data_IF_703747600200
#
_entry.id   IF_703747600200
#
_cell.length_a   1.000
_cell.length_b   1.000
_cell.length_c   1.000
_cell.angle_alpha   90.00
_cell.angle_beta   90.00
_cell.angle_gamma   90.00
#
_symmetry.space_group_name_H-M   'P 1'
#
loop_
_entity.id
_entity.type
_entity.pdbx_description
1 polymer ?
#
# COMPACT_ATOMS: atom_id res chain seq x y z
N UNK A 1 -28.53 -59.96 31.38
CA UNK A 1 -29.62 -60.94 30.50
C UNK A 1 -30.35 -59.58 30.04
N UNK A 2 -30.95 -59.84 29.14
CA UNK A 2 -32.03 -59.05 28.46
C UNK A 2 -32.11 -57.67 28.19
N UNK A 3 -31.56 -57.26 26.49
CA UNK A 3 -32.09 -55.37 26.01
C UNK A 3 -33.88 -55.85 25.78
N UNK A 4 -33.28 -53.84 25.76
CA UNK A 4 -34.09 -53.39 24.14
C UNK A 4 -34.54 -52.44 24.53
N UNK A 5 -34.05 -51.41 23.68
CA UNK A 5 -35.41 -50.32 23.01
C UNK A 5 -36.04 -49.38 23.92
N UNK A 6 -36.48 -47.82 23.42
CA UNK A 6 -36.74 -47.32 22.15
C UNK A 6 -36.59 -45.88 21.97
N UNK A 7 -36.46 -45.42 21.32
CA UNK A 7 -36.72 -43.90 19.93
C UNK A 7 -36.77 -42.67 21.00
N UNK A 8 -35.78 -42.07 20.77
CA UNK A 8 -35.92 -40.36 19.81
C UNK A 8 -37.19 -39.74 19.49
N UNK A 9 -37.23 -38.87 20.36
CA UNK A 9 -38.63 -37.78 19.85
C UNK A 9 -38.01 -36.78 19.47
N UNK A 10 -37.88 -36.10 18.07
CA UNK A 10 -37.23 -34.78 17.59
C UNK A 10 -37.92 -33.49 18.31
N UNK A 11 -37.40 -32.68 18.80
CA UNK A 11 -38.49 -31.61 18.56
C UNK A 11 -38.51 -30.32 17.90
N UNK A 12 -39.42 -30.56 16.58
CA UNK A 12 -39.10 -29.75 15.45
C UNK A 12 -39.94 -28.47 16.12
N UNK A 13 -39.07 -27.09 15.91
CA UNK A 13 -39.85 -26.00 15.79
C UNK A 13 -40.85 -25.36 14.58
N UNK A 14 -41.77 -25.15 14.85
CA UNK A 14 -42.76 -24.70 14.14
C UNK A 14 -42.64 -23.35 13.53
N UNK A 15 -42.83 -23.30 12.00
CA UNK A 15 -41.61 -22.22 11.23
C UNK A 15 -43.47 -22.05 11.16
N UNK A 16 -44.31 -20.88 10.71
CA UNK A 16 -45.03 -20.26 10.52
C UNK A 16 -45.05 -20.43 8.37
N UNK A 17 -46.42 -19.98 8.47
CA UNK A 17 -46.86 -20.85 6.87
C UNK A 17 -46.63 -19.58 5.70
N UNK A 18 -46.47 -20.32 4.56
CA UNK A 18 -45.47 -20.01 3.31
C UNK A 18 -47.16 -18.80 2.50
N UNK A 19 -47.29 -17.77 3.22
CA UNK A 19 -48.04 -17.19 1.88
C UNK A 19 -47.37 -17.27 0.48
N UNK A 20 -47.71 -17.73 -0.11
CA UNK A 20 -46.80 -17.34 -2.03
C UNK A 20 -47.93 -16.18 -2.26
N UNK A 21 -47.26 -15.28 -2.47
CA UNK A 21 -47.68 -13.97 -3.24
C UNK A 21 -46.07 -14.06 -4.57
N UNK A 22 -46.73 -14.19 -5.85
CA UNK A 22 -46.29 -14.39 -7.39
C UNK A 22 -45.15 -13.12 -7.39
N UNK A 23 -43.84 -12.74 -7.79
CA UNK A 23 -43.80 -12.01 -8.98
C UNK A 23 -43.22 -10.71 -8.39
N UNK A 24 -42.09 -10.75 -7.86
CA UNK A 24 -41.00 -9.79 -8.17
C UNK A 24 -39.43 -10.11 -7.80
N UNK A 25 -38.52 -10.34 -9.11
CA UNK A 25 -37.14 -10.96 -8.96
C UNK A 25 -36.37 -9.63 -7.24
N UNK A 26 -36.47 -10.42 -6.75
CA UNK A 26 -35.09 -10.09 -5.37
C UNK A 26 -33.82 -10.02 -6.47
N UNK A 27 -33.62 -8.43 -6.76
CA UNK A 27 -32.08 -8.29 -6.53
C UNK A 27 -32.09 -7.73 -5.15
N UNK A 28 -31.28 -8.58 -4.17
CA UNK A 28 -30.22 -8.70 -3.70
C UNK A 28 -29.61 -7.34 -3.83
N UNK A 29 -29.71 -6.34 -3.45
CA UNK A 29 -28.58 -5.52 -3.89
C UNK A 29 -28.04 -5.50 -2.66
N UNK A 30 -26.44 -5.85 -2.99
CA UNK A 30 -25.34 -6.01 -1.50
C UNK A 30 -25.39 -4.17 -1.40
N UNK A 31 -26.07 -3.58 -0.70
CA UNK A 31 -25.45 -2.29 -0.17
C UNK A 31 -24.15 -2.84 0.63
N UNK A 32 -23.11 -2.79 -0.02
CA UNK A 32 -22.31 -2.22 0.27
C UNK A 32 -22.03 -1.28 0.95
N UNK A 33 -21.73 -0.86 2.02
CA UNK A 33 -21.66 0.42 2.40
C UNK A 33 -20.66 0.87 1.69
N UNK A 34 -21.11 1.61 0.47
CA UNK A 34 -20.51 2.92 -0.03
C UNK A 34 -20.48 4.02 1.01
N UNK A 35 -19.04 3.76 1.80
CA UNK A 35 -18.10 4.81 1.83
C UNK A 35 -18.24 5.68 1.04
N UNK A 36 -19.09 7.14 1.39
CA UNK A 36 -18.93 7.65 1.04
C UNK A 36 -17.55 8.97 1.10
N UNK A 37 -16.69 8.05 0.45
CA UNK A 37 -15.04 9.07 -0.06
C UNK A 37 -15.55 10.05 -0.89
N UNK A 38 -16.52 11.36 -0.27
CA UNK A 38 -16.71 12.26 -1.16
C UNK A 38 -15.04 13.12 -1.55
N UNK A 39 -15.15 13.16 -2.35
CA UNK A 39 -14.67 14.23 -3.25
C UNK A 39 -12.76 14.88 -2.43
N UNK A 40 -12.63 14.14 -1.56
CA UNK A 40 -11.32 14.44 -0.57
C UNK A 40 -10.19 14.44 -1.57
N UNK A 41 -8.84 15.71 -2.21
CA UNK A 41 -7.98 15.43 -2.91
C UNK A 41 -7.35 14.37 -2.22
N UNK A 42 -6.68 13.27 -2.99
CA UNK A 42 -5.82 12.43 -2.55
C UNK A 42 -4.22 13.11 -1.66
N UNK A 43 -4.44 12.91 -0.15
CA UNK A 43 -3.49 13.51 0.20
C UNK A 43 -2.47 12.14 0.56
N UNK A 44 -1.32 13.00 -0.05
CA UNK A 44 0.44 11.75 -0.12
C UNK A 44 1.14 12.59 1.07
N UNK A 45 1.31 11.51 2.09
CA UNK A 45 2.55 11.89 3.11
C UNK A 45 3.57 11.57 3.02
N UNK A 46 4.37 12.96 2.65
CA UNK A 46 5.73 12.43 2.09
C UNK A 46 6.77 11.87 3.48
N UNK A 47 7.24 10.71 3.89
CA UNK A 47 8.53 10.31 4.69
C UNK A 47 9.79 10.28 4.11
N UNK A 48 10.79 10.87 4.83
CA UNK A 48 12.04 10.60 5.15
C UNK A 48 12.84 11.68 5.04
N UNK A 49 14.03 11.30 5.08
CA UNK A 49 15.50 12.48 5.52
C UNK A 49 15.48 13.48 5.22
N UNK A 50 15.33 14.49 5.40
CA UNK A 50 15.61 15.86 4.98
C UNK A 50 16.99 16.02 3.76
N UNK A 51 16.85 15.64 2.17
CA UNK A 51 17.54 16.11 1.59
C UNK A 51 17.32 16.95 0.12
N UNK A 52 18.25 17.23 -0.73
CA UNK A 52 17.50 17.92 -2.04
C UNK A 52 16.41 16.64 -2.60
N UNK A 53 16.21 15.76 -2.80
CA UNK A 53 15.83 14.81 -3.69
C UNK A 53 14.27 14.69 -2.86
N UNK A 54 14.18 14.94 -1.72
CA UNK A 54 12.88 14.88 -0.70
C UNK A 54 12.29 16.30 -0.99
N UNK A 55 13.12 17.36 -0.64
CA UNK A 55 12.81 18.48 -0.90
C UNK A 55 12.12 18.99 -2.32
N UNK A 56 12.77 18.27 -3.21
CA UNK A 56 12.34 18.56 -4.47
C UNK A 56 10.95 17.89 -5.20
N UNK A 57 10.85 16.41 -4.61
CA UNK A 57 9.63 15.68 -4.66
C UNK A 57 8.80 15.78 -3.86
N UNK A 58 8.65 16.49 -2.74
CA UNK A 58 7.85 17.17 -1.61
C UNK A 58 7.14 18.80 -2.74
N UNK A 59 8.06 19.00 -3.12
CA UNK A 59 7.91 20.68 -3.98
C UNK A 59 7.02 20.18 -4.92
N UNK A 60 7.03 19.12 -6.06
CA UNK A 60 6.50 18.73 -6.83
C UNK A 60 5.12 18.42 -6.60
N UNK A 61 5.25 17.43 -5.56
CA UNK A 61 3.61 17.38 -5.00
C UNK A 61 2.63 18.05 -4.71
N UNK A 62 3.39 18.93 -4.00
CA UNK A 62 2.22 20.53 -3.62
C UNK A 62 2.42 21.25 -5.15
N UNK A 63 2.93 21.19 -5.97
CA UNK A 63 2.34 22.17 -7.33
C UNK A 63 1.57 21.01 -8.11
N UNK A 64 1.27 19.59 -7.96
CA UNK A 64 0.44 18.94 -8.26
C UNK A 64 -0.84 18.87 -7.84
N UNK A 65 -1.33 19.36 -6.38
CA UNK A 65 -2.15 20.36 -6.26
C UNK A 65 -2.77 18.80 -5.00
N UNK A 66 -1.38 18.08 -4.50
CA UNK A 66 -1.82 17.35 -3.59
C UNK A 66 -1.45 17.77 -2.31
N UNK A 67 -2.25 17.33 -1.30
CA UNK A 67 -1.85 18.29 0.22
C UNK A 67 -0.63 17.20 0.67
N UNK A 68 0.53 17.87 0.71
CA UNK A 68 1.78 17.09 0.86
C UNK A 68 1.93 17.22 2.04
N UNK A 69 2.37 16.46 3.08
CA UNK A 69 2.97 16.69 4.69
C UNK A 69 4.41 16.02 4.82
N UNK A 70 5.27 16.85 5.23
CA UNK A 70 6.54 16.49 5.42
C UNK A 70 6.14 15.69 6.95
N UNK A 71 7.08 14.36 7.15
CA UNK A 71 7.45 14.14 8.31
C UNK A 71 8.48 13.69 8.72
N UNK A 72 8.98 14.41 9.63
CA UNK A 72 10.37 13.98 9.97
C UNK A 72 10.45 12.74 11.06
N UNK A 73 9.48 12.25 11.47
CA UNK A 73 8.93 11.55 12.52
C UNK A 73 8.02 10.38 12.23
N UNK A 74 7.57 9.61 12.43
CA UNK A 74 6.65 8.95 12.10
C UNK A 74 4.88 9.36 13.37
N UNK A 75 5.32 9.51 14.29
CA UNK A 75 4.30 10.17 15.31
C UNK A 75 3.92 11.40 15.16
N UNK A 76 4.41 12.53 14.19
CA UNK A 76 4.04 13.72 13.71
C UNK A 76 3.05 13.08 12.31
N UNK A 77 3.54 12.12 11.97
CA UNK A 77 2.87 11.47 10.59
C UNK A 77 1.45 10.87 11.23
N UNK A 78 1.29 10.61 12.14
CA UNK A 78 0.16 9.37 12.90
C UNK A 78 -1.05 10.25 13.16
N UNK A 79 -0.41 12.09 13.79
CA UNK A 79 -1.85 13.15 13.91
C UNK A 79 -2.03 13.64 12.91
N UNK A 80 -1.09 13.29 11.45
CA UNK A 80 -1.56 13.83 10.37
C UNK A 80 -2.58 12.88 9.08
N UNK A 81 -2.15 11.91 9.56
CA UNK A 81 -3.21 11.01 8.99
C UNK A 81 -4.37 10.41 9.15
N UNK A 82 -4.42 10.73 10.41
CA UNK A 82 -5.54 10.60 11.17
C UNK A 82 -6.75 11.74 10.84
N UNK A 83 -6.11 13.14 11.15
CA UNK A 83 -6.68 14.12 11.06
C UNK A 83 -7.42 14.52 9.36
N UNK A 84 -6.41 13.49 8.63
CA UNK A 84 -6.56 14.06 7.09
C UNK A 84 -6.82 13.42 6.31
N UNK A 85 -7.27 11.89 6.82
CA UNK A 85 -7.90 11.22 5.94
C UNK A 85 -6.62 10.66 4.85
N UNK A 86 -5.52 10.45 5.00
CA UNK A 86 -4.61 10.51 3.76
C UNK A 86 -4.77 9.25 3.36
N UNK A 87 -4.81 9.22 2.43
CA UNK A 87 -4.86 7.34 1.75
C UNK A 87 -3.56 7.20 1.00
N UNK A 88 -2.35 7.81 0.74
CA UNK A 88 -0.89 7.47 0.63
C UNK A 88 -0.10 7.65 1.05
N UNK A 89 1.53 7.18 1.24
CA UNK A 89 2.47 7.85 1.36
C UNK A 89 3.50 8.05 0.44
N UNK A 90 4.48 8.15 0.33
CA UNK A 90 5.22 8.59 -0.35
C UNK A 90 6.91 8.47 0.72
N UNK A 91 7.56 7.18 0.75
CA UNK A 91 8.65 7.02 1.75
C UNK A 91 9.76 7.19 0.76
N UNK A 92 11.13 7.99 1.41
CA UNK A 92 11.95 7.88 0.40
C UNK A 92 13.52 7.51 1.62
N UNK A 93 13.96 6.81 0.96
CA UNK A 93 15.24 5.89 1.54
C UNK A 93 16.33 6.07 1.05
N UNK A 94 17.15 6.20 1.39
CA UNK A 94 18.70 6.59 0.95
C UNK A 94 19.65 4.96 1.64
N UNK A 95 19.64 4.10 0.21
CA UNK A 95 20.52 2.65 0.57
C UNK A 95 22.03 2.91 0.38
N UNK A 96 22.64 3.89 0.75
CA UNK A 96 24.18 3.83 0.67
C UNK A 96 24.17 2.68 1.24
N UNK A 97 25.62 2.51 0.35
CA UNK A 97 26.61 1.25 1.15
C UNK A 97 26.22 -0.15 1.31
N UNK A 98 25.77 -0.11 0.21
CA UNK A 98 24.75 -2.07 0.18
C UNK A 98 25.97 -3.17 -0.19
N UNK A 99 27.41 -2.58 -0.69
CA UNK A 99 28.24 -3.60 -0.46
C UNK A 99 28.21 -4.20 0.90
N UNK A 100 28.39 -3.54 1.99
CA UNK A 100 28.40 -4.08 3.50
C UNK A 100 27.06 -4.69 3.87
N UNK A 101 27.28 -6.03 4.21
CA UNK A 101 26.44 -6.84 5.03
C UNK A 101 25.73 -6.25 6.30
N UNK A 102 26.39 -5.30 6.72
CA UNK A 102 25.99 -4.72 8.19
C UNK A 102 24.65 -3.35 7.10
N UNK A 103 25.11 -2.72 6.48
CA UNK A 103 24.26 -1.82 6.11
C UNK A 103 23.03 -2.25 5.32
N UNK A 104 23.25 -3.61 4.57
CA UNK A 104 21.68 -3.96 4.60
C UNK A 104 20.43 -4.48 5.28
N UNK A 105 20.96 -5.36 6.27
CA UNK A 105 20.84 -5.41 7.62
C UNK A 105 19.92 -4.14 8.01
N UNK A 106 20.43 -3.03 8.20
CA UNK A 106 20.26 -1.80 8.70
C UNK A 106 19.02 -1.21 7.78
N UNK A 107 19.35 -1.16 6.68
CA UNK A 107 18.31 -0.80 5.44
C UNK A 107 16.94 -1.79 5.92
N UNK A 108 17.17 -2.72 5.96
CA UNK A 108 16.30 -3.84 6.02
C UNK A 108 15.44 -3.23 7.51
N UNK A 109 16.34 -3.20 8.52
CA UNK A 109 15.44 -3.62 9.89
C UNK A 109 14.81 -1.73 9.83
N UNK A 110 15.33 -0.87 9.17
CA UNK A 110 14.61 0.62 9.65
C UNK A 110 13.68 0.88 8.48
N UNK A 111 13.79 0.26 7.39
CA UNK A 111 12.43 0.02 6.31
C UNK A 111 11.10 -0.94 7.01
N UNK A 112 11.38 -1.99 7.54
CA UNK A 112 10.48 -2.69 8.68
C UNK A 112 9.85 -1.94 9.27
N UNK A 113 10.75 -1.27 10.44
CA UNK A 113 10.90 -0.66 11.27
C UNK A 113 9.88 0.25 10.82
N UNK A 114 9.76 1.14 9.95
CA UNK A 114 9.01 2.25 9.31
C UNK A 114 7.93 1.72 8.79
N UNK A 115 7.39 0.64 8.03
CA UNK A 115 6.65 0.62 7.82
C UNK A 115 5.65 -0.07 8.37
N UNK A 116 6.08 -0.95 9.66
CA UNK A 116 5.38 -1.50 10.41
C UNK A 116 4.67 -0.25 11.97
N UNK A 117 5.17 0.65 11.72
CA UNK A 117 5.15 1.77 12.25
C UNK A 117 3.65 2.74 11.58
N UNK A 118 3.61 2.82 10.37
CA UNK A 118 2.68 3.18 9.63
C UNK A 118 1.12 2.40 9.61
N UNK A 119 1.54 0.81 9.31
CA UNK A 119 0.00 -0.33 9.42
C UNK A 119 -0.78 0.55 9.86
N UNK A 120 -0.46 0.91 11.55
CA UNK A 120 -2.01 1.26 12.23
C UNK A 120 -2.31 2.23 11.89
N UNK A 121 -1.88 3.26 11.14
CA UNK A 121 -2.24 4.56 10.97
C UNK A 121 -3.04 4.73 9.51
N UNK A 122 -2.61 4.07 8.80
CA UNK A 122 -3.66 3.89 7.09
C UNK A 122 -4.50 4.07 6.91
N UNK A 123 -5.52 4.73 6.41
CA UNK A 123 -6.99 4.63 5.95
C UNK A 123 -7.02 3.05 4.58
N UNK A 124 -8.23 2.26 5.10
CA UNK A 124 -8.07 1.27 3.93
C UNK A 124 -8.81 1.88 2.72
N UNK A 125 -8.67 1.74 1.51
CA UNK A 125 -7.14 0.59 0.90
C UNK A 125 -6.16 2.00 1.18
N UNK A 126 -4.93 1.16 1.68
CA UNK A 126 -3.41 1.97 1.88
C UNK A 126 -2.63 1.71 0.62
N UNK A 127 -1.83 2.71 0.38
CA UNK A 127 -0.85 2.55 -0.55
C UNK A 127 -0.04 3.32 0.03
N UNK A 128 0.99 2.65 -0.33
CA UNK A 128 2.84 3.39 0.00
C UNK A 128 3.70 2.99 -1.48
N UNK A 129 4.03 4.27 -1.75
CA UNK A 129 5.46 3.86 -2.98
C UNK A 129 6.65 4.29 -1.97
N UNK A 130 7.80 3.37 -2.31
CA UNK A 130 9.09 3.39 -1.83
C UNK A 130 10.02 4.01 -2.48
N UNK A 131 10.27 5.12 -2.60
CA UNK A 131 11.70 5.73 -3.63
C UNK A 131 12.83 5.66 -2.99
N UNK A 132 13.29 4.74 -3.82
CA UNK A 132 14.91 4.00 -3.22
C UNK A 132 16.35 5.03 -3.77
N UNK A 133 17.33 5.30 -3.18
CA UNK A 133 18.32 5.92 -3.91
C UNK A 133 19.43 4.97 -3.62
N UNK A 134 19.74 4.06 -4.44
CA UNK A 134 21.36 3.76 -4.25
C UNK A 134 22.64 4.45 -4.70
N UNK A 135 23.70 4.24 -3.95
CA UNK A 135 25.16 5.00 -4.47
C UNK A 135 24.98 5.05 -5.44
N UNK A 136 24.98 4.04 -6.77
CA UNK A 136 25.61 3.26 -7.78
C UNK A 136 24.49 2.13 -8.07
N UNK A 137 24.22 2.01 -9.46
CA UNK A 137 23.95 1.05 -10.24
C UNK A 137 24.58 -0.28 -10.18
N UNK A 138 25.94 -0.26 -9.58
CA UNK A 138 26.39 -2.09 -8.85
C UNK A 138 25.93 -2.23 -8.21
N UNK A 139 25.07 -1.98 -7.28
CA UNK A 139 24.44 -1.97 -6.03
C UNK A 139 22.66 -2.15 -6.32
N UNK A 140 22.32 -1.84 -7.34
CA UNK A 140 20.89 -1.99 -7.92
C UNK A 140 20.91 -3.61 -7.46
N UNK A 141 20.91 -4.80 -8.39
CA UNK A 141 20.66 -5.90 -7.52
C UNK A 141 20.61 -6.36 -6.38
N UNK A 142 21.74 -5.80 -5.23
CA UNK A 142 21.14 -5.80 -3.91
C UNK A 142 20.18 -5.31 -3.31
N UNK A 143 20.28 -3.88 -3.81
CA UNK A 143 18.93 -3.42 -3.29
C UNK A 143 17.37 -3.65 -3.53
N UNK A 144 17.40 -4.27 -4.68
CA UNK A 144 15.87 -5.01 -5.51
C UNK A 144 15.95 -6.01 -4.43
N UNK A 145 16.66 -7.16 -4.09
CA UNK A 145 16.33 -8.03 -3.20
C UNK A 145 16.37 -7.96 -1.86
N UNK A 146 16.79 -7.43 -0.98
CA UNK A 146 16.57 -6.66 -0.02
C UNK A 146 15.18 -5.56 0.03
N UNK A 147 15.14 -4.83 -0.63
CA UNK A 147 13.69 -3.93 -0.62
C UNK A 147 12.46 -4.89 -0.96
N UNK A 148 12.33 -6.12 -2.02
CA UNK A 148 11.60 -6.78 -2.64
C UNK A 148 11.56 -7.58 -1.41
N UNK A 149 12.60 -8.37 -0.60
CA UNK A 149 12.00 -9.06 0.82
C UNK A 149 11.88 -8.35 1.70
N UNK A 150 11.95 -7.02 2.05
CA UNK A 150 10.85 -6.53 3.53
C UNK A 150 9.51 -5.97 2.98
N UNK A 151 9.47 -5.74 1.60
CA UNK A 151 7.93 -5.36 0.64
C UNK A 151 7.28 -6.94 1.14
N UNK A 152 7.91 -8.09 0.85
CA UNK A 152 6.99 -8.89 0.49
C UNK A 152 6.66 -9.45 1.79
N UNK A 153 7.55 -9.51 2.86
CA UNK A 153 7.69 -9.89 4.06
C UNK A 153 6.10 -8.53 4.79
N UNK A 154 6.08 -7.59 4.91
CA UNK A 154 5.36 -6.34 5.35
C UNK A 154 4.03 -6.69 4.66
N UNK A 155 3.87 -6.81 3.29
CA UNK A 155 2.81 -7.37 3.01
C UNK A 155 2.11 -7.99 3.54
N UNK A 156 2.63 -9.60 3.54
CA UNK A 156 1.99 -11.29 4.20
C UNK A 156 1.72 -10.51 5.87
N UNK A 157 2.30 -9.35 6.33
CA UNK A 157 1.90 -9.35 7.94
C UNK A 157 0.89 -8.13 7.77
N UNK A 158 0.93 -7.03 7.19
CA UNK A 158 0.02 -6.26 7.07
C UNK A 158 -1.78 -7.23 6.81
N UNK A 159 -1.79 -7.66 5.50
CA UNK A 159 -3.26 -8.70 5.88
C UNK A 159 -3.19 -9.56 7.02
N UNK A 160 -2.43 -10.15 7.26
CA UNK A 160 -2.37 -11.38 8.20
C UNK A 160 -2.49 -11.04 9.97
N UNK A 161 -2.02 -10.02 10.30
CA UNK A 161 -2.05 -9.58 11.38
C UNK A 161 -2.96 -8.29 11.91
N UNK A 162 -3.41 -7.74 10.28
CA UNK A 162 -4.16 -6.09 10.74
C UNK A 162 -5.31 -6.33 9.62
N UNK A 163 -5.56 -6.53 8.97
CA UNK A 163 -6.71 -7.41 7.92
C UNK A 163 -6.75 -6.07 7.51
N UNK A 164 -5.18 -5.61 6.94
CA UNK A 164 -5.26 -4.52 5.90
C UNK A 164 -5.05 -4.95 4.27
N UNK A 165 -5.15 -4.73 3.37
CA UNK A 165 -4.85 -4.50 1.70
C UNK A 165 -4.16 -3.48 1.48
N UNK A 166 -2.88 -3.57 2.32
CA UNK A 166 -1.82 -2.60 1.75
C UNK A 166 -1.16 -3.51 0.62
N UNK A 167 -1.07 -2.31 -0.48
CA UNK A 167 -0.61 -2.04 -1.31
C UNK A 167 0.72 -1.47 -1.21
N UNK A 168 1.87 -1.71 -1.15
CA UNK A 168 3.61 -1.30 -1.80
C UNK A 168 4.21 -1.38 -2.81
N UNK A 169 4.71 -0.35 -3.26
CA UNK A 169 5.06 -0.11 -4.24
C UNK A 169 6.59 -0.31 -4.72
N UNK A 170 7.68 -0.12 -4.98
CA UNK A 170 9.05 0.51 -4.73
C UNK A 170 9.55 0.94 -6.60
N UNK A 171 10.38 1.87 -6.40
CA UNK A 171 10.97 2.49 -7.59
C UNK A 171 12.44 3.17 -7.22
N UNK A 172 13.24 2.38 -8.03
CA UNK A 172 14.66 2.49 -8.24
C UNK A 172 14.77 4.16 -8.42
N UNK A 173 15.43 5.34 -7.97
CA UNK A 173 15.83 6.28 -8.39
C UNK A 173 17.20 6.31 -8.22
N UNK A 174 18.20 5.83 -8.24
CA UNK A 174 19.39 5.93 -8.21
C UNK A 174 19.85 6.33 -9.99
N UNK A 175 21.27 7.44 -9.37
CA UNK A 175 21.38 8.33 -10.34
C UNK A 175 20.91 9.52 -10.56
N UNK A 176 20.59 10.13 -11.94
CA UNK A 176 20.02 11.56 -12.19
C UNK A 176 18.23 11.06 -12.48
N UNK A 177 17.60 11.11 -11.87
CA UNK A 177 16.27 11.00 -12.23
C UNK A 177 15.66 12.43 -12.40
N UNK A 178 14.43 12.94 -12.58
CA UNK A 178 13.63 13.74 -12.70
C UNK A 178 12.46 13.76 -11.63
N UNK A 179 12.47 14.73 -11.13
CA UNK A 179 11.74 14.49 -9.81
C UNK A 179 10.72 15.15 -10.05
N UNK A 180 10.22 15.91 -11.19
CA UNK A 180 9.13 16.48 -11.57
C UNK A 180 8.14 15.09 -12.38
N UNK A 181 9.04 13.92 -13.02
CA UNK A 181 8.72 12.61 -13.79
C UNK A 181 7.80 11.76 -12.37
N UNK A 182 8.72 11.54 -11.50
CA UNK A 182 8.97 11.36 -10.04
C UNK A 182 7.30 11.36 -9.48
N UNK A 183 7.30 12.95 -9.19
CA UNK A 183 5.86 13.12 -8.67
C UNK A 183 4.71 13.24 -9.15
N UNK A 184 4.80 13.45 -10.46
CA UNK A 184 3.56 13.19 -11.55
C UNK A 184 3.14 11.61 -11.50
N UNK A 185 3.96 10.61 -11.47
CA UNK A 185 3.78 9.31 -11.22
C UNK A 185 3.42 8.65 -10.27
N UNK A 186 4.05 9.64 -8.73
CA UNK A 186 3.42 9.22 -7.20
C UNK A 186 1.74 9.52 -7.82
N UNK A 187 1.48 10.75 -7.93
CA UNK A 187 0.51 11.34 -8.12
C UNK A 187 -1.03 10.10 -8.85
N UNK A 188 -0.09 10.29 -9.98
CA UNK A 188 -1.04 9.09 -10.98
C UNK A 188 -1.23 7.75 -10.47
N UNK A 189 -0.24 7.30 -9.91
CA UNK A 189 -0.08 5.91 -8.59
C UNK A 189 -1.86 5.88 -7.58
N UNK A 190 -1.47 7.48 -6.73
CA UNK A 190 -2.62 7.63 -5.80
C UNK A 190 -3.99 7.99 -6.23
N UNK A 191 -3.96 8.47 -7.13
CA UNK A 191 -5.41 8.82 -8.12
C UNK A 191 -5.84 7.03 -8.63
N UNK A 192 -4.53 6.58 -9.42
CA UNK A 192 -5.36 5.16 -10.07
C UNK A 192 -5.90 4.49 -9.00
N UNK A 193 -7.21 4.20 -8.92
CA UNK A 193 -8.60 3.25 -7.70
C UNK A 193 -8.02 1.32 -8.51
N UNK A 194 -6.81 1.15 -8.80
CA UNK A 194 -6.32 0.02 -9.43
C UNK A 194 -5.63 -0.90 -8.16
N UNK A 195 -6.22 -1.74 -7.87
CA UNK A 195 -4.94 -2.73 -7.13
C UNK A 195 -3.93 -2.62 -7.80
N UNK A 196 -2.73 -2.57 -7.56
CA UNK A 196 -1.60 -2.24 -8.21
C UNK A 196 -0.96 -3.60 -7.11
N UNK A 197 -0.88 -4.92 -7.89
CA UNK A 197 0.36 -5.65 -7.33
C UNK A 197 1.32 -5.39 -6.47
N UNK A 198 1.53 -6.38 -5.13
CA UNK A 198 2.71 -5.60 -4.60
C UNK A 198 3.81 -6.42 -4.62
N UNK A 199 4.83 -5.63 -4.27
CA UNK A 199 5.95 -6.06 -4.19
C UNK A 199 7.48 -6.12 -5.00
N UNK A 200 6.81 -5.28 -6.28
CA UNK A 200 8.08 -5.18 -7.20
C UNK A 200 8.74 -4.02 -6.94
N UNK A 201 10.10 -3.68 -7.40
CA UNK A 201 11.24 -2.24 -7.49
C UNK A 201 11.32 -2.15 -8.86
N UNK A 202 10.64 -1.21 -9.44
CA UNK A 202 10.82 -0.67 -10.62
C UNK A 202 11.97 0.14 -11.03
N UNK A 203 12.68 0.35 -11.88
CA UNK A 203 13.62 1.49 -12.60
C UNK A 203 12.54 2.84 -12.64
N UNK A 204 13.71 3.44 -12.49
CA UNK A 204 13.30 4.62 -12.56
C UNK A 204 12.61 4.89 -14.30
N UNK A 205 13.71 4.46 -14.86
CA UNK A 205 13.63 4.36 -16.74
C UNK A 205 12.13 3.71 -17.30
N UNK A 206 11.39 2.69 -16.28
CA UNK A 206 10.53 1.89 -16.47
C UNK A 206 9.09 2.32 -16.49
N UNK A 207 9.13 4.19 -15.37
CA UNK A 207 7.95 5.11 -15.41
C UNK A 207 8.48 6.23 -16.27
N UNK A 208 9.27 6.25 -16.86
CA UNK A 208 9.59 7.64 -17.16
C UNK A 208 8.69 7.89 -18.54
N UNK A 209 8.34 6.69 -19.12
CA UNK A 209 6.90 7.30 -20.32
C UNK A 209 5.93 6.60 -20.01
N UNK A 210 5.68 6.25 -19.17
CA UNK A 210 4.03 5.19 -18.67
C UNK A 210 3.87 5.48 -17.07
N UNK A 211 2.61 5.17 -16.75
CA UNK A 211 2.46 5.07 -15.03
C UNK A 211 2.83 3.86 -14.47
N UNK A 212 2.69 4.27 -13.01
CA UNK A 212 3.50 2.97 -12.59
C UNK A 212 2.72 2.03 -12.09
N UNK A 213 1.60 1.94 -12.28
CA UNK A 213 0.28 0.60 -12.98
C UNK A 213 0.35 -0.27 -14.04
N UNK A 214 0.98 0.61 -14.86
CA UNK A 214 1.24 0.26 -16.21
C UNK A 214 2.43 -0.42 -16.22
N UNK A 215 3.31 0.06 -15.72
CA UNK A 215 5.08 -0.70 -15.69
C UNK A 215 4.68 -1.99 -14.78
N UNK A 216 3.50 -2.04 -13.64
CA UNK A 216 3.67 -3.07 -12.76
C UNK A 216 2.86 -4.31 -13.79
N UNK A 217 1.74 -3.85 -14.33
CA UNK A 217 1.21 -4.48 -14.96
C UNK A 217 2.01 -5.66 -16.24
N UNK A 218 2.77 -4.62 -16.80
CA UNK A 218 3.16 -5.33 -17.96
C UNK A 218 4.50 -6.22 -17.35
N UNK A 219 4.66 -6.40 -15.97
CA UNK A 219 5.27 -7.76 -15.74
C UNK A 219 4.61 -8.83 -15.31
N UNK A 220 3.42 -8.85 -14.98
CA UNK A 220 2.57 -10.05 -15.08
C UNK A 220 1.44 -10.81 -16.28
N UNK A 221 2.42 -10.22 -17.73
CA UNK A 221 1.80 -10.08 -18.84
C UNK A 221 2.91 -11.13 -19.65
N UNK A 222 3.80 -11.85 -19.17
CA UNK A 222 4.83 -12.40 -19.76
C UNK A 222 5.51 -13.67 -18.56
#
# INVERSE_FOLDING_TARGET
MSEASTLLASVEPEWPDTESVDGERSDVSSRVARTDYGTAPNRILVLGDADTTFDAVFGELANHGVDAVRAHEISACAASLHANKATGVVLTIDAASLAERSARKELARSLTGTLHKLLPLLAQPAQVLVLARGTDETQKSRMDKEIQSVIGKISRQATNEYGVNLTITAVDITGNVDTTVIARRAVELFDAREEVTTGELLDYTEIENQSIGCALALRFVY
#
